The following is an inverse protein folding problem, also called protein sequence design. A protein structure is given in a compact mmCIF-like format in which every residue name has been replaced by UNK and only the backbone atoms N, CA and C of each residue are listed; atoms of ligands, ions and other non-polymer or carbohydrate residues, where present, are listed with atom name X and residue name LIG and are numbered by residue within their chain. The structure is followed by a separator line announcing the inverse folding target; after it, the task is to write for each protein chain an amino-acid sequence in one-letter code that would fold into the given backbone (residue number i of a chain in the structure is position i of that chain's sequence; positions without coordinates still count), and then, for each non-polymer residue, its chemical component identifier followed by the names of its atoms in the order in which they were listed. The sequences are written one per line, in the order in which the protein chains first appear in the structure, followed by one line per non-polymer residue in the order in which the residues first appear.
data_IF_736265150021
#
_entry.id   IF_736265150021
#
_cell.length_a   1.000
_cell.length_b   1.000
_cell.length_c   1.000
_cell.angle_alpha   90.00
_cell.angle_beta   90.00
_cell.angle_gamma   90.00
#
_symmetry.space_group_name_H-M   'P 1'
#
loop_
_entity.id
_entity.type
_entity.pdbx_description
1 polymer ?
#
# COMPACT_ATOMS: atom_id res chain seq x y z
N UNK A 1 7.72 19.02 -29.21
CA UNK A 1 6.75 17.99 -28.72
C UNK A 1 7.48 17.92 -27.42
N UNK A 2 6.51 18.80 -25.93
CA UNK A 2 6.81 18.36 -24.75
C UNK A 2 5.49 17.79 -23.92
N UNK A 3 6.52 16.79 -23.41
CA UNK A 3 5.27 15.66 -23.06
C UNK A 3 5.05 16.08 -21.55
N UNK A 4 3.28 16.26 -21.35
CA UNK A 4 2.59 16.18 -20.07
C UNK A 4 3.34 15.59 -19.16
N UNK A 5 3.97 16.02 -18.07
CA UNK A 5 4.45 15.09 -17.06
C UNK A 5 3.00 15.05 -16.02
N UNK A 6 2.28 14.03 -15.68
CA UNK A 6 1.53 13.55 -14.69
C UNK A 6 2.03 12.83 -13.58
N UNK A 7 2.34 13.86 -12.72
CA UNK A 7 2.79 13.36 -11.31
C UNK A 7 1.12 13.01 -10.53
N UNK A 8 1.37 11.48 -10.40
CA UNK A 8 0.09 10.73 -10.15
C UNK A 8 -0.23 11.07 -8.17
N UNK A 9 0.17 12.43 -7.39
CA UNK A 9 0.07 12.30 -6.34
C UNK A 9 -1.75 11.73 -5.92
N UNK A 10 -1.83 10.35 -5.60
CA UNK A 10 -2.70 10.16 -4.50
C UNK A 10 -3.00 10.58 -3.50
N UNK A 11 -3.68 11.37 -3.24
CA UNK A 11 -3.67 12.76 -1.54
C UNK A 11 -4.81 11.40 -1.35
N UNK A 12 -4.52 11.07 -0.30
CA UNK A 12 -5.76 10.29 0.31
C UNK A 12 -5.73 11.05 1.63
N UNK A 13 -7.24 11.50 1.45
CA UNK A 13 -7.44 12.84 2.73
C UNK A 13 -8.81 12.01 3.02
N UNK A 14 -8.73 11.77 4.45
CA UNK A 14 -9.81 10.76 4.96
C UNK A 14 -10.76 12.32 5.15
N UNK A 15 -12.07 12.24 4.58
CA UNK A 15 -13.10 13.59 5.02
C UNK A 15 -14.38 12.42 5.74
N UNK A 16 -14.41 13.34 6.96
CA UNK A 16 -15.46 12.29 7.45
C UNK A 16 -16.89 13.63 7.37
N UNK A 17 -17.64 13.51 6.57
CA UNK A 17 -18.85 14.22 6.42
C UNK A 17 -20.21 13.55 7.02
N UNK A 18 -20.33 14.69 8.12
CA UNK A 18 -22.40 14.61 9.00
C UNK A 18 -23.44 13.85 7.96
N UNK A 19 -24.30 13.33 8.83
CA UNK A 19 -25.46 13.13 7.70
C UNK A 19 -26.06 14.26 7.77
N UNK A 20 -26.38 14.41 6.35
CA UNK A 20 -27.57 15.23 5.91
C UNK A 20 -28.67 14.57 5.00
N UNK A 21 -29.90 14.34 4.64
CA UNK A 21 -30.58 13.71 3.84
C UNK A 21 -31.15 14.26 2.83
N UNK A 22 -31.56 13.24 1.73
CA UNK A 22 -32.66 13.34 0.40
C UNK A 22 -32.16 13.49 -0.84
N UNK A 23 -32.61 12.92 -1.95
CA UNK A 23 -33.11 12.79 -3.19
C UNK A 23 -32.23 12.32 -4.44
N UNK A 24 -32.58 11.28 -4.84
CA UNK A 24 -33.24 11.67 -6.49
C UNK A 24 -32.07 11.07 -7.66
N UNK A 25 -32.30 9.64 -7.45
CA UNK A 25 -32.04 9.09 -9.02
C UNK A 25 -31.22 9.26 -10.11
N UNK A 26 -30.31 8.72 -10.78
CA UNK A 26 -30.43 7.93 -12.09
C UNK A 26 -29.53 7.35 -12.04
N UNK A 27 -29.44 6.06 -12.83
CA UNK A 27 -28.55 5.08 -13.94
C UNK A 27 -28.34 5.66 -15.36
N UNK A 28 -26.67 5.80 -15.22
CA UNK A 28 -26.21 5.94 -15.93
C UNK A 28 -25.19 4.88 -16.43
N UNK A 29 -25.24 3.96 -17.41
CA UNK A 29 -24.17 2.45 -18.04
C UNK A 29 -23.62 4.08 -19.17
N UNK A 30 -22.23 3.78 -19.06
CA UNK A 30 -21.59 4.40 -20.00
C UNK A 30 -19.95 3.58 -20.43
N UNK A 31 -20.14 3.10 -21.86
CA UNK A 31 -19.36 1.79 -21.94
C UNK A 31 -17.85 1.23 -21.62
N UNK A 32 -17.83 0.32 -21.49
CA UNK A 32 -16.27 -0.54 -21.45
C UNK A 32 -15.49 -0.19 -22.77
N UNK A 33 -14.49 0.29 -22.96
CA UNK A 33 -13.50 0.58 -23.69
C UNK A 33 -12.42 -0.86 -23.54
N UNK A 34 -12.34 -1.43 -24.52
CA UNK A 34 -11.55 -2.75 -24.40
C UNK A 34 -9.87 -2.35 -23.84
N UNK A 35 -10.15 -3.96 -22.50
CA UNK A 35 -8.84 -3.71 -22.09
C UNK A 35 -7.73 -4.69 -23.07
N UNK A 36 -6.57 -4.02 -23.54
CA UNK A 36 -5.23 -4.27 -23.84
C UNK A 36 -4.71 -5.27 -22.86
N UNK A 37 -4.76 -6.43 -22.85
CA UNK A 37 -4.03 -7.61 -22.11
C UNK A 37 -2.56 -7.22 -22.20
N UNK A 38 -1.45 -6.65 -21.59
CA UNK A 38 -0.06 -6.27 -21.86
C UNK A 38 0.51 -6.74 -20.63
N UNK A 39 0.04 -7.87 -19.66
CA UNK A 39 0.74 -8.31 -18.84
C UNK A 39 0.91 -9.73 -18.77
N UNK A 40 1.08 -10.34 -20.19
CA UNK A 40 1.46 -11.49 -20.71
C UNK A 40 2.81 -11.69 -20.87
N UNK A 41 3.84 -11.58 -19.93
CA UNK A 41 4.95 -11.62 -19.57
C UNK A 41 5.79 -11.88 -18.16
N UNK A 42 6.67 -13.37 -18.20
CA UNK A 42 7.81 -13.41 -17.06
C UNK A 42 7.62 -14.07 -15.99
N UNK A 43 7.27 -15.16 -16.11
CA UNK A 43 8.21 -16.39 -14.98
C UNK A 43 7.36 -16.46 -13.81
N UNK A 44 6.26 -17.29 -13.89
CA UNK A 44 6.51 -18.16 -12.00
C UNK A 44 7.67 -18.68 -11.82
N UNK A 45 7.58 -18.01 -10.51
CA UNK A 45 9.30 -18.49 -9.34
C UNK A 45 8.15 -19.16 -8.66
N UNK A 46 7.11 -20.02 -8.34
CA UNK A 46 6.22 -20.06 -7.43
C UNK A 46 6.66 -22.08 -7.27
N UNK A 47 7.12 -22.30 -8.63
CA UNK A 47 7.23 -24.22 -8.41
C UNK A 47 8.92 -24.69 -8.16
N UNK A 48 10.19 -23.56 -8.01
CA UNK A 48 11.30 -24.20 -7.21
C UNK A 48 11.16 -24.27 -5.74
N UNK A 49 11.43 -25.46 -5.00
CA UNK A 49 12.17 -25.40 -3.93
C UNK A 49 11.10 -25.25 -2.14
N UNK A 50 10.48 -26.03 -2.36
CA UNK A 50 10.01 -26.34 -0.82
C UNK A 50 11.06 -28.01 -0.65
N UNK A 51 12.14 -27.34 -0.06
CA UNK A 51 12.80 -28.42 0.40
C UNK A 51 14.11 -28.11 0.92
N UNK A 52 14.39 -27.93 1.97
CA UNK A 52 15.73 -28.18 3.22
C UNK A 52 16.08 -26.34 3.38
N UNK A 53 15.73 -26.57 4.67
CA UNK A 53 16.48 -25.87 5.36
C UNK A 53 15.51 -25.49 6.79
N UNK A 54 15.23 -26.26 7.79
CA UNK A 54 14.38 -25.83 9.18
C UNK A 54 16.14 -25.52 9.55
N UNK A 55 16.40 -24.30 10.30
CA UNK A 55 17.50 -24.05 10.75
C UNK A 55 18.03 -22.60 11.12
N UNK A 56 17.86 -21.70 12.63
CA UNK A 56 18.31 -20.52 13.15
C UNK A 56 17.06 -19.39 12.96
N UNK A 57 16.23 -19.25 13.96
CA UNK A 57 15.83 -18.11 14.65
C UNK A 57 17.23 -17.57 15.28
N UNK A 58 17.40 -16.23 14.69
CA UNK A 58 18.79 -14.93 15.06
C UNK A 58 17.79 -14.37 15.39
N UNK A 59 17.70 -14.83 17.08
CA UNK A 59 17.44 -13.57 17.88
C UNK A 59 18.83 -12.75 17.69
N UNK A 60 19.10 -11.60 16.90
CA UNK A 60 20.09 -11.17 17.52
C UNK A 60 19.24 -9.88 17.13
N UNK A 61 18.56 -9.36 18.20
CA UNK A 61 18.20 -7.53 18.28
C UNK A 61 19.36 -6.76 18.63
N UNK A 62 19.95 -6.48 17.01
CA UNK A 62 21.07 -5.38 16.76
C UNK A 62 19.61 -4.54 16.79
N UNK A 63 20.30 -3.35 17.51
CA UNK A 63 19.22 -2.07 16.59
C UNK A 63 19.30 -2.07 15.30
N UNK A 64 17.89 -1.85 15.28
CA UNK A 64 17.49 -2.15 13.32
C UNK A 64 18.16 -1.18 12.83
N UNK A 65 19.42 -1.28 12.18
CA UNK A 65 20.07 -0.08 10.79
C UNK A 65 19.41 0.63 9.86
N UNK A 66 19.55 1.87 9.94
CA UNK A 66 19.05 2.46 8.40
C UNK A 66 18.70 1.22 7.44
N UNK A 67 17.48 1.27 7.23
CA UNK A 67 17.10 0.53 6.19
C UNK A 67 17.03 1.18 4.84
N UNK A 68 17.87 0.61 3.97
CA UNK A 68 18.55 1.52 2.52
C UNK A 68 17.62 0.36 1.49
N UNK A 69 16.73 1.36 0.69
CA UNK A 69 15.94 1.05 -0.22
C UNK A 69 16.65 2.04 -1.45
N UNK A 70 16.77 0.97 -3.10
CA UNK A 70 17.26 1.14 -3.97
C UNK A 70 15.70 1.80 -4.92
N UNK A 71 15.87 2.98 -5.30
CA UNK A 71 14.80 3.46 -6.38
C UNK A 71 14.60 2.09 -7.84
N UNK A 72 13.73 1.82 -8.19
CA UNK A 72 13.32 0.59 -9.00
C UNK A 72 13.33 1.51 -10.34
N UNK A 73 13.32 0.52 -11.54
CA UNK A 73 13.77 1.34 -12.76
C UNK A 73 12.60 1.94 -13.28
N UNK A 74 11.05 2.28 -12.53
CA UNK A 74 10.02 2.38 -12.57
C UNK A 74 10.12 4.26 -11.75
N UNK A 75 11.49 4.32 -11.22
CA UNK A 75 11.80 5.53 -10.55
C UNK A 75 10.90 5.49 -9.26
N UNK A 76 9.99 4.59 -8.97
CA UNK A 76 9.87 4.68 -7.32
C UNK A 76 10.47 3.62 -6.29
N UNK A 77 10.07 3.84 -5.23
CA UNK A 77 10.78 3.37 -3.90
C UNK A 77 9.68 1.85 -3.12
N UNK A 78 10.50 1.06 -3.49
CA UNK A 78 9.18 0.33 -2.83
C UNK A 78 9.66 -0.54 -1.74
N UNK A 79 9.16 -1.01 -0.49
CA UNK A 79 9.39 -1.64 1.04
C UNK A 79 8.83 -2.94 0.57
N UNK A 80 10.14 -4.05 0.40
CA UNK A 80 9.20 -5.35 0.99
C UNK A 80 9.03 -5.23 2.88
N UNK A 81 7.87 -5.27 3.24
CA UNK A 81 7.08 -5.19 4.21
C UNK A 81 6.74 -6.57 5.20
N UNK A 82 6.93 -7.06 6.50
CA UNK A 82 6.39 -7.68 6.93
C UNK A 82 4.57 -7.31 7.47
N UNK A 83 3.46 -7.98 7.41
CA UNK A 83 1.92 -7.20 8.03
C UNK A 83 1.86 -7.99 8.43
N UNK A 84 1.91 -7.94 9.72
CA UNK A 84 1.02 -9.45 10.33
C UNK A 84 1.90 -10.47 10.09
N UNK A 85 2.68 -10.85 9.87
CA UNK A 85 3.40 -11.91 9.39
C UNK A 85 3.46 -12.84 8.23
N UNK A 86 2.90 -11.23 7.69
CA UNK A 86 2.47 -12.10 5.57
C UNK A 86 3.33 -10.58 4.92
N UNK A 87 3.90 -11.32 4.07
CA UNK A 87 5.27 -10.62 3.40
C UNK A 87 4.35 -9.49 2.48
N UNK A 88 4.27 -8.74 2.14
CA UNK A 88 4.09 -7.20 1.22
C UNK A 88 4.79 -6.83 0.26
N UNK A 89 4.86 -6.48 -0.70
CA UNK A 89 5.47 -5.44 -1.32
C UNK A 89 4.90 -3.99 -1.28
N UNK A 90 5.53 -3.06 -0.84
CA UNK A 90 4.41 -1.88 -0.44
C UNK A 90 5.40 -0.66 -1.44
N UNK A 91 4.69 0.08 -2.46
CA UNK A 91 5.14 1.27 -2.79
C UNK A 91 5.21 2.22 -1.64
N UNK A 92 6.43 3.41 -1.60
CA UNK A 92 6.45 4.20 -0.24
C UNK A 92 5.82 5.62 -1.11
N UNK A 93 5.01 6.01 -0.51
CA UNK A 93 4.04 7.15 -1.09
C UNK A 93 3.79 8.14 0.12
N UNK A 94 4.64 9.25 0.41
CA UNK A 94 4.57 9.96 1.20
C UNK A 94 3.25 11.28 1.42
N UNK A 95 2.73 10.97 -0.07
CA UNK A 95 1.39 11.68 -0.16
C UNK A 95 0.02 10.94 0.21
N UNK A 96 -0.37 9.55 0.42
CA UNK A 96 -0.51 8.59 1.28
C UNK A 96 -0.74 9.15 2.84
N UNK A 97 -1.84 9.73 3.59
CA UNK A 97 -1.86 9.71 4.78
C UNK A 97 -1.68 8.45 5.37
N UNK A 98 -2.53 7.59 5.15
CA UNK A 98 -2.47 5.80 5.51
C UNK A 98 -2.04 5.30 4.86
N UNK A 99 -1.63 3.57 5.84
CA UNK A 99 -1.14 2.53 4.82
C UNK A 99 -2.54 2.46 4.35
N UNK A 100 -2.13 1.77 2.72
CA UNK A 100 -3.63 1.78 2.17
C UNK A 100 -3.26 0.22 1.54
N UNK A 101 -3.91 -0.55 2.04
CA UNK A 101 -3.94 -1.95 1.32
C UNK A 101 -5.12 -2.26 0.07
N UNK A 102 -4.52 -2.92 -0.68
CA UNK A 102 -5.09 -3.28 -1.68
C UNK A 102 -6.00 -4.74 -1.15
N UNK A 103 -7.33 -4.40 -1.37
CA UNK A 103 -8.38 -5.65 -0.85
C UNK A 103 -7.97 -7.26 -1.47
N UNK A 104 -6.92 -7.30 -2.10
CA UNK A 104 -6.11 -8.77 -1.97
C UNK A 104 -4.93 -8.49 -0.83
N UNK A 105 -4.22 -7.92 -0.56
CA UNK A 105 -2.96 -7.51 0.78
C UNK A 105 -4.18 -7.97 1.78
N UNK A 106 -5.16 -7.19 2.09
CA UNK A 106 -5.70 -7.25 3.06
C UNK A 106 -6.81 -8.66 3.53
N UNK A 107 -7.34 -9.14 2.14
CA UNK A 107 -7.51 -10.58 2.57
C UNK A 107 -5.99 -11.65 2.88
N UNK A 108 -5.26 -11.65 2.58
CA UNK A 108 -3.92 -12.04 2.36
C UNK A 108 -3.65 -11.92 4.15
N UNK A 109 -3.64 -10.82 4.85
CA UNK A 109 -3.38 -10.96 6.23
C UNK A 109 -4.21 -11.01 7.12
N UNK A 110 -5.84 -12.12 6.53
CA UNK A 110 -6.76 -12.26 7.05
C UNK A 110 -7.93 -10.95 7.21
N UNK A 111 -7.58 -10.20 6.81
CA UNK A 111 -9.03 -9.44 6.60
C UNK A 111 -9.95 -9.99 5.75
N UNK A 112 -11.30 -10.23 6.77
CA UNK A 112 -12.43 -10.04 5.91
C UNK A 112 -13.18 -9.09 5.51
N UNK A 113 -12.72 -8.06 4.24
CA UNK A 113 -12.88 -6.81 3.77
C UNK A 113 -14.65 -6.69 3.76
N UNK A 114 -15.27 -7.96 3.06
CA UNK A 114 -17.01 -7.73 3.16
C UNK A 114 -17.45 -7.17 4.19
N UNK A 115 -16.73 -8.00 5.43
CA UNK A 115 -17.50 -7.70 6.47
C UNK A 115 -16.96 -6.15 7.40
N UNK A 116 -16.67 -5.32 6.40
CA UNK A 116 -15.98 -3.97 7.12
C UNK A 116 -17.11 -2.86 6.59
N UNK A 117 -17.31 -2.09 7.48
CA UNK A 117 -18.30 -0.82 6.99
C UNK A 117 -17.58 -0.20 6.35
N UNK A 118 -17.90 1.22 5.10
CA UNK A 118 -17.39 1.76 4.24
C UNK A 118 -17.19 2.82 6.01
N UNK A 119 -16.20 3.28 5.71
CA UNK A 119 -15.34 3.75 6.97
C UNK A 119 -15.47 5.48 6.18
N UNK A 120 -14.86 5.57 5.26
CA UNK A 120 -14.73 6.99 4.44
C UNK A 120 -14.72 6.73 3.09
N UNK A 121 -14.49 8.02 2.58
CA UNK A 121 -13.68 8.45 0.89
C UNK A 121 -12.28 8.59 0.86
N UNK A 122 -11.50 7.53 0.04
CA UNK A 122 -10.20 8.12 -0.07
C UNK A 122 -10.45 9.20 -1.40
N UNK A 123 -9.23 10.04 -1.27
CA UNK A 123 -9.08 10.79 -2.88
C UNK A 123 -8.17 10.35 -3.71
N UNK A 124 -8.32 10.02 -4.81
CA UNK A 124 -7.18 9.77 -6.22
C UNK A 124 -7.29 10.30 -7.30
N UNK A 125 -6.61 10.22 -7.62
CA UNK A 125 -6.40 10.59 -9.14
C UNK A 125 -7.75 10.35 -10.19
N UNK A 126 -8.33 8.93 -10.22
CA UNK A 126 -9.51 8.62 -10.62
C UNK A 126 -10.50 8.94 -10.08
N UNK A 127 -10.65 10.42 -8.33
CA UNK A 127 -11.30 10.65 -7.66
C UNK A 127 -12.05 10.15 -6.83
N UNK A 128 -12.87 10.05 -5.82
CA UNK A 128 -13.29 9.61 -4.69
C UNK A 128 -13.41 8.09 -4.83
N UNK A 129 -13.23 6.97 -3.88
CA UNK A 129 -13.14 5.57 -4.16
C UNK A 129 -13.81 5.43 -2.27
N UNK A 130 -14.70 4.91 -2.37
CA UNK A 130 -14.79 4.27 -0.80
C UNK A 130 -13.41 3.24 -0.28
N UNK A 131 -13.89 3.70 1.10
CA UNK A 131 -12.42 2.85 1.69
C UNK A 131 -12.72 2.06 3.16
N UNK A 132 -12.21 1.30 3.40
CA UNK A 132 -12.31 0.72 5.01
C UNK A 132 -11.34 0.58 5.79
N UNK A 133 -11.67 1.41 7.16
CA UNK A 133 -10.28 1.58 7.49
C UNK A 133 -10.57 0.69 8.97
N UNK A 134 -9.24 0.22 9.19
CA UNK A 134 -8.74 -1.13 9.57
C UNK A 134 -7.25 -0.46 10.86
N UNK A 135 -6.84 -1.19 11.90
CA UNK A 135 -5.64 -1.27 12.72
C UNK A 135 -4.87 -2.13 12.76
N UNK A 136 -3.59 -1.94 11.72
CA UNK A 136 -2.50 -3.36 11.80
C UNK A 136 -1.97 -3.24 12.83
N UNK A 137 -1.93 -4.37 13.84
CA UNK A 137 -1.49 -4.67 14.75
C UNK A 137 0.23 -4.09 14.61
N UNK A 138 0.57 -4.88 13.50
CA UNK A 138 2.39 -4.10 13.18
C UNK A 138 2.41 -4.29 11.98
N UNK A 139 3.38 -3.66 11.81
CA UNK A 139 3.92 -3.49 9.76
C UNK A 139 6.05 -3.14 10.60
N UNK A 140 6.16 -4.25 9.71
CA UNK A 140 8.03 -4.06 9.80
C UNK A 140 8.56 -4.03 8.30
N UNK A 141 9.34 -3.40 8.29
CA UNK A 141 10.33 -3.02 7.10
C UNK A 141 11.91 -3.27 7.59
N UNK A 142 12.72 -4.31 7.12
CA UNK A 142 13.90 -4.93 7.68
C UNK A 142 14.40 -4.95 8.92
N UNK A 143 13.77 -5.14 9.97
CA UNK A 143 13.59 -4.88 11.62
C UNK A 143 13.01 -3.05 11.80
N UNK A 144 12.30 -2.93 11.43
CA UNK A 144 11.93 -1.40 11.79
C UNK A 144 10.03 -1.97 11.87
N UNK A 145 9.93 -2.34 12.91
CA UNK A 145 9.04 -2.68 13.59
C UNK A 145 7.88 -1.23 13.68
N UNK A 146 6.87 -1.30 13.61
CA UNK A 146 5.55 -0.35 13.71
C UNK A 146 4.31 -0.56 14.25
N UNK A 147 3.77 -0.38 15.71
CA UNK A 147 2.82 -0.91 15.81
C UNK A 147 1.92 -0.06 16.26
N UNK A 148 0.23 -0.81 16.18
CA UNK A 148 -0.68 0.30 15.66
C UNK A 148 -1.03 1.00 14.88
N UNK A 149 -0.41 0.67 13.41
CA UNK A 149 -0.82 1.51 12.49
C UNK A 149 -2.06 1.63 11.68
N UNK A 150 -2.95 2.96 11.43
CA UNK A 150 -3.82 2.99 11.04
C UNK A 150 -3.41 2.87 9.57
N UNK A 151 -4.46 2.18 9.27
CA UNK A 151 -4.78 1.77 7.66
C UNK A 151 -6.12 1.75 6.79
N UNK A 152 -6.69 1.92 5.37
CA UNK A 152 -7.49 1.75 5.16
C UNK A 152 -7.53 0.51 3.54
N UNK A 153 -8.45 -0.38 3.83
CA UNK A 153 -8.29 -0.86 2.32
C UNK A 153 -9.39 -0.39 1.98
N UNK A 154 -8.90 0.71 0.49
CA UNK A 154 -9.54 0.76 -0.96
C UNK A 154 -10.18 0.31 -1.91
N UNK A 155 -11.20 0.45 -2.07
CA UNK A 155 -11.98 -0.27 -2.68
C UNK A 155 -11.76 0.44 -4.40
N UNK A 156 -10.81 0.27 -4.63
CA UNK A 156 -9.69 0.53 -5.94
C UNK A 156 -9.03 -0.17 -6.20
N UNK A 157 -8.91 -0.66 -7.72
CA UNK A 157 -7.63 -1.10 -8.03
C UNK A 157 -6.27 0.18 -8.41
N UNK A 158 -5.77 -0.73 -7.39
CA UNK A 158 -4.35 0.64 -6.71
C UNK A 158 -2.82 -0.34 -7.45
N UNK A 159 -3.24 -1.35 -7.86
CA UNK A 159 -2.52 -2.36 -8.41
C UNK A 159 -1.30 -2.76 -7.04
N UNK A 160 -1.29 -1.97 -6.51
CA UNK A 160 0.16 -2.11 -5.35
C UNK A 160 -0.39 -1.14 -3.93
N UNK A 161 -0.46 -1.81 -3.28
CA UNK A 161 -0.24 -1.33 -1.56
C UNK A 161 0.63 -0.29 -1.37
N UNK A 162 0.31 0.77 -0.45
CA UNK A 162 0.65 1.97 -0.40
C UNK A 162 0.86 2.36 1.00
N UNK A 163 2.77 2.58 1.16
CA UNK A 163 2.96 2.49 2.89
C UNK A 163 3.15 3.83 2.78
N UNK A 164 1.93 4.57 3.72
CA UNK A 164 2.37 5.94 3.82
C UNK A 164 1.91 6.66 5.41
N UNK A 165 1.75 7.77 5.41
CA UNK A 165 2.53 8.56 6.70
C UNK A 165 2.00 8.08 7.92
N UNK A 166 0.99 7.01 7.97
CA UNK A 166 0.42 6.63 9.60
C UNK A 166 1.66 5.60 9.73
N UNK A 167 2.60 5.38 8.65
CA UNK A 167 3.74 4.56 9.27
C UNK A 167 4.85 5.79 9.35
N UNK A 168 5.50 6.11 7.70
CA UNK A 168 6.28 6.63 7.46
C UNK A 168 6.77 7.75 8.69
N UNK A 169 5.71 8.49 9.41
CA UNK A 169 5.85 10.13 10.69
C UNK A 169 6.23 9.07 11.76
N UNK A 170 6.07 7.94 11.90
CA UNK A 170 6.39 7.16 13.23
C UNK A 170 8.01 6.69 13.06
N UNK A 171 8.43 6.84 12.12
CA UNK A 171 10.05 6.89 11.62
C UNK A 171 10.95 8.27 12.41
N UNK A 172 12.32 7.50 12.93
CA UNK A 172 13.26 8.95 13.35
C UNK A 172 13.31 9.75 12.10
N UNK A 173 13.65 8.99 10.60
CA UNK A 173 13.55 9.94 9.49
C UNK A 173 13.58 8.84 8.31
N UNK A 174 12.48 9.57 7.46
CA UNK A 174 12.91 9.25 5.79
C UNK A 174 13.84 9.86 4.89
N UNK A 175 14.95 9.54 4.61
CA UNK A 175 15.57 10.92 3.93
C UNK A 175 15.55 10.12 2.00
N UNK A 176 15.78 11.07 1.22
CA UNK A 176 15.90 10.14 -0.38
C UNK A 176 17.36 11.13 -0.49
N UNK A 177 18.13 10.60 -1.27
CA UNK A 177 19.46 10.99 -2.04
C UNK A 177 19.57 10.53 -2.79
N UNK A 178 19.54 11.02 -4.03
CA UNK A 178 19.78 10.17 -5.52
C UNK A 178 18.80 9.16 -5.75
N UNK A 179 19.31 7.91 -6.29
CA UNK A 179 18.46 6.88 -6.07
C UNK A 179 18.23 6.24 -4.72
N UNK A 180 18.61 6.33 -3.85
CA UNK A 180 18.79 5.94 -2.14
C UNK A 180 18.16 6.45 -1.43
N UNK A 181 16.85 5.37 -0.97
CA UNK A 181 15.79 6.22 0.43
C UNK A 181 16.77 5.14 1.95
N UNK A 182 16.59 6.26 2.45
CA UNK A 182 17.01 5.40 4.20
C UNK A 182 15.62 5.75 5.07
N UNK A 183 15.34 4.89 5.41
CA UNK A 183 14.67 4.86 6.24
C UNK A 183 15.14 4.20 7.99
N UNK A 184 14.82 4.92 9.26
CA UNK A 184 15.27 5.38 10.21
C UNK A 184 14.40 5.37 11.35
#
# INVERSE_FOLDING_TARGET
MLGRFITMAAMIAAGSIGIAGIAGRQKAEAPAAPVVDRYAGESNWTTRGRDAAAAAAKTSSSPAGPVKIRRASDSHFYADTDVQGTQIRMLVDSGASLVALTRRDAEAIGIDVDRLPVGGMAQTAGGQVPMRIVMLDSVEVDGIAVRNVEAAVVDADMGVSLLGQSFLAKLDAVNVEGDMMTLR
#
